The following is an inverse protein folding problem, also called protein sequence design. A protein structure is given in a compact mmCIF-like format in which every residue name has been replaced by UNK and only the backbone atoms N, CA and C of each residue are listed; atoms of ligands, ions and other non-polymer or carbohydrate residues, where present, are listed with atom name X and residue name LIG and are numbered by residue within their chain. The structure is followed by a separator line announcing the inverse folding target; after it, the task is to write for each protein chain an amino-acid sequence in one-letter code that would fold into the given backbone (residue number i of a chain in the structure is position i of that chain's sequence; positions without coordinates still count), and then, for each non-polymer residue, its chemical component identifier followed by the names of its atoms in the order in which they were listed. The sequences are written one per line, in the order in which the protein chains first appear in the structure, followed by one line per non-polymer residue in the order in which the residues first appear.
data_IF_663499797436
#
_entry.id   IF_663499797436
#
_cell.length_a   1.000
_cell.length_b   1.000
_cell.length_c   1.000
_cell.angle_alpha   90.00
_cell.angle_beta   90.00
_cell.angle_gamma   90.00
#
_symmetry.space_group_name_H-M   'P 1'
#
loop_
_entity.id
_entity.type
_entity.pdbx_description
1 polymer ?
#
# COMPACT_ATOMS: atom_id res chain seq x y z
N UNK A 1 -4.20 15.38 -18.25
CA UNK A 1 -3.89 15.30 -18.10
C UNK A 1 -4.12 14.29 -17.63
N UNK A 2 -4.06 13.85 -17.96
CA UNK A 2 -4.33 12.78 -17.53
C UNK A 2 -3.90 12.36 -16.48
N UNK A 3 -4.08 12.85 -16.16
CA UNK A 3 -3.77 11.75 -15.23
C UNK A 3 -5.21 11.79 -14.43
N UNK A 4 -6.04 11.60 -14.97
CA UNK A 4 -7.15 11.09 -14.15
C UNK A 4 -7.26 10.13 -13.52
N UNK A 5 -6.29 9.02 -14.32
CA UNK A 5 -6.23 7.96 -13.80
C UNK A 5 -5.43 7.27 -12.64
N UNK A 6 -4.30 8.78 -12.32
CA UNK A 6 -3.61 8.46 -11.54
C UNK A 6 -3.94 9.56 -10.68
N UNK A 7 -4.78 9.48 -9.35
CA UNK A 7 -4.79 10.38 -8.83
C UNK A 7 -4.01 10.90 -7.47
N UNK A 8 -3.70 12.04 -7.79
CA UNK A 8 -3.28 12.73 -6.95
C UNK A 8 -2.87 12.85 -5.52
N UNK A 9 -2.34 12.52 -3.69
CA UNK A 9 -2.30 12.45 -2.96
C UNK A 9 -2.90 13.96 -2.68
N UNK A 10 -4.30 14.28 -1.73
CA UNK A 10 -4.66 15.06 -1.21
C UNK A 10 -3.97 16.26 -0.39
N UNK A 11 -2.80 15.59 0.60
CA UNK A 11 -2.32 15.55 1.38
C UNK A 11 -1.10 16.61 0.30
N UNK A 12 -0.43 17.63 1.40
CA UNK A 12 0.50 18.66 1.19
C UNK A 12 2.23 17.52 1.05
N UNK A 13 2.42 17.76 -0.40
CA UNK A 13 3.05 17.40 -1.27
C UNK A 13 4.40 17.36 -0.29
N UNK A 14 4.83 18.25 0.39
CA UNK A 14 6.03 18.33 1.40
C UNK A 14 5.91 17.98 2.91
N UNK A 15 4.58 17.05 2.99
CA UNK A 15 4.35 16.64 4.61
C UNK A 15 4.17 15.04 4.25
N UNK A 16 4.54 14.71 5.41
CA UNK A 16 4.31 13.27 5.90
C UNK A 16 2.79 12.55 5.26
N UNK A 17 2.61 11.59 4.31
CA UNK A 17 1.57 10.98 4.23
C UNK A 17 0.70 9.50 5.05
N UNK A 18 -0.40 9.66 5.89
CA UNK A 18 -0.39 8.30 5.88
C UNK A 18 -1.57 7.83 5.37
N UNK A 19 -1.00 6.68 5.18
CA UNK A 19 -1.76 5.12 4.44
C UNK A 19 -2.39 4.42 5.00
N UNK A 20 -3.80 4.14 4.58
CA UNK A 20 -4.15 2.80 5.62
C UNK A 20 -4.58 1.98 3.80
N UNK A 21 -4.30 1.00 3.36
CA UNK A 21 -4.01 0.08 2.51
C UNK A 21 -5.27 -1.53 2.70
N UNK A 22 -6.17 -1.83 1.98
CA UNK A 22 -6.66 -2.98 2.42
C UNK A 22 -6.40 -3.45 0.87
N UNK A 23 -5.76 -4.98 1.34
CA UNK A 23 -6.22 -5.89 0.16
C UNK A 23 -6.85 -7.10 0.64
N UNK A 24 -7.27 -7.64 -0.70
CA UNK A 24 -8.09 -8.50 -0.21
C UNK A 24 -7.49 -9.91 -1.34
N UNK A 25 -6.76 -10.66 -1.31
CA UNK A 25 -6.40 -11.64 -1.72
C UNK A 25 -7.78 -12.80 -2.21
N UNK A 26 -6.98 -13.48 -3.25
CA UNK A 26 -8.22 -13.83 -4.19
C UNK A 26 -7.88 -15.28 -3.73
N UNK A 27 -9.14 -15.93 -3.55
CA UNK A 27 -9.09 -17.36 -2.97
C UNK A 27 -8.13 -18.65 -3.40
N UNK A 28 -7.57 -18.69 -2.26
CA UNK A 28 -6.04 -19.84 -2.19
C UNK A 28 -4.77 -18.70 -2.39
N UNK A 29 -4.88 -17.77 -2.23
CA UNK A 29 -3.83 -16.74 -3.03
C UNK A 29 -3.59 -15.98 -1.47
N UNK A 30 -3.97 -16.49 -0.03
CA UNK A 30 -3.29 -15.56 1.11
C UNK A 30 -2.41 -15.57 1.35
N UNK A 31 -1.54 -16.35 1.40
CA UNK A 31 -0.39 -16.95 2.24
C UNK A 31 0.56 -16.32 0.82
N UNK A 32 0.28 -16.26 -0.33
CA UNK A 32 1.23 -15.65 -1.49
C UNK A 32 1.15 -14.08 -1.41
N UNK A 33 -0.19 -13.66 -0.85
CA UNK A 33 -0.27 -12.20 -0.98
C UNK A 33 -0.12 -11.70 0.37
N UNK A 34 0.17 -12.42 1.37
CA UNK A 34 0.65 -12.09 2.43
C UNK A 34 2.85 -12.14 2.54
N UNK A 35 3.20 -12.77 1.59
CA UNK A 35 4.52 -12.42 1.47
C UNK A 35 4.71 -11.41 1.35
N UNK A 36 3.84 -11.06 -0.20
CA UNK A 36 4.21 -9.92 -0.80
C UNK A 36 3.78 -8.66 0.06
N UNK A 37 3.02 -8.68 0.49
CA UNK A 37 2.99 -7.35 1.58
C UNK A 37 3.93 -7.56 2.21
N UNK A 38 4.73 -8.14 3.28
CA UNK A 38 5.62 -8.20 4.05
C UNK A 38 6.71 -8.11 3.39
N UNK A 39 6.83 -7.67 2.09
CA UNK A 39 8.26 -7.08 1.40
C UNK A 39 8.00 -5.72 1.16
N UNK A 40 7.22 -5.34 1.42
CA UNK A 40 6.99 -3.89 1.06
C UNK A 40 7.64 -2.92 2.26
N UNK A 41 7.38 -3.27 3.09
CA UNK A 41 8.32 -2.29 3.92
C UNK A 41 9.48 -2.44 3.69
N UNK A 42 10.48 -3.57 3.79
CA UNK A 42 12.09 -3.21 3.37
C UNK A 42 12.26 -2.63 2.19
N UNK A 43 11.34 -2.68 0.94
CA UNK A 43 11.72 -2.48 -0.07
C UNK A 43 11.87 -0.99 -0.35
N UNK A 44 10.52 0.04 0.37
CA UNK A 44 10.42 1.39 0.24
C UNK A 44 11.38 1.97 1.35
N UNK A 45 11.43 1.23 2.37
CA UNK A 45 11.97 1.87 3.45
C UNK A 45 13.85 1.95 2.30
N UNK A 46 14.33 0.65 1.66
CA UNK A 46 15.78 1.13 0.94
C UNK A 46 15.54 2.18 0.03
N UNK A 47 14.52 2.49 -0.44
CA UNK A 47 14.51 3.39 -1.35
C UNK A 47 14.58 5.14 -0.75
N UNK A 48 14.23 5.18 0.39
CA UNK A 48 14.13 6.14 1.06
C UNK A 48 12.59 6.70 1.03
N UNK A 49 11.45 6.23 1.04
CA UNK A 49 10.27 6.79 0.39
C UNK A 49 9.40 6.73 1.89
N UNK A 50 9.76 6.85 2.52
CA UNK A 50 9.09 6.49 3.88
C UNK A 50 9.29 7.20 5.16
N UNK A 51 8.72 7.21 5.96
CA UNK A 51 9.00 8.13 7.19
C UNK A 51 9.53 7.00 7.74
N UNK A 52 9.78 7.36 9.19
CA UNK A 52 10.82 6.24 10.11
C UNK A 52 9.80 5.66 11.00
N UNK A 53 8.15 6.14 10.95
CA UNK A 53 7.21 5.55 11.47
C UNK A 53 7.43 3.70 11.14
N UNK A 54 7.25 2.77 11.85
CA UNK A 54 7.00 1.50 11.61
C UNK A 54 5.84 1.23 10.65
N UNK A 55 5.67 0.41 9.96
CA UNK A 55 4.64 -0.42 9.13
C UNK A 55 3.75 -1.22 10.54
N UNK A 56 2.30 -1.11 10.13
CA UNK A 56 1.62 -2.15 10.86
C UNK A 56 0.54 -3.08 9.67
N UNK A 57 0.97 -4.14 9.95
CA UNK A 57 -0.23 -4.76 8.94
C UNK A 57 -0.87 -5.87 9.70
N UNK A 58 -2.04 -6.08 9.79
CA UNK A 58 -3.25 -6.69 10.25
C UNK A 58 -3.66 -7.63 9.50
N UNK A 59 -3.86 -8.88 9.95
CA UNK A 59 -4.89 -9.86 9.51
C UNK A 59 -6.17 -9.76 9.77
N UNK A 60 -7.76 -9.58 9.09
CA UNK A 60 -8.42 -8.74 8.88
C UNK A 60 -9.70 -9.70 8.77
N UNK A 61 -11.01 -9.80 9.18
CA UNK A 61 -12.22 -10.65 8.38
C UNK A 61 -13.21 -9.53 8.22
N UNK A 62 -13.56 -8.96 7.41
CA UNK A 62 -14.64 -8.46 6.79
C UNK A 62 -16.02 -9.64 7.15
N UNK A 63 -16.63 -8.93 8.27
CA UNK A 63 -17.71 -9.42 8.67
C UNK A 63 -18.97 -9.72 7.81
N UNK A 64 -18.85 -8.69 7.01
CA UNK A 64 -20.18 -8.33 6.37
C UNK A 64 -20.13 -9.49 4.88
N UNK A 65 -18.82 -9.23 4.68
CA UNK A 65 -18.50 -10.03 3.26
C UNK A 65 -17.97 -11.51 3.20
N UNK A 66 -17.77 -11.45 4.89
CA UNK A 66 -16.96 -12.69 5.11
C UNK A 66 -16.28 -13.59 4.51
N UNK A 67 -14.79 -12.57 4.30
CA UNK A 67 -14.09 -12.77 3.53
C UNK A 67 -12.50 -12.40 4.46
N UNK A 68 -11.04 -12.79 4.41
CA UNK A 68 -10.20 -12.63 5.25
C UNK A 68 -9.64 -11.49 4.27
N UNK A 69 -8.48 -10.45 4.62
CA UNK A 69 -7.77 -9.84 3.78
C UNK A 69 -6.95 -9.21 5.28
N UNK A 70 -6.00 -8.10 4.45
CA UNK A 70 -4.85 -7.78 5.46
C UNK A 70 -4.90 -6.24 5.22
N UNK A 71 -4.94 -5.36 6.28
CA UNK A 71 -4.81 -4.18 6.20
C UNK A 71 -3.34 -3.46 6.94
N UNK A 72 -2.97 -2.78 6.07
CA UNK A 72 -1.25 -2.12 5.99
C UNK A 72 -1.45 -0.53 6.17
N UNK A 73 -0.94 -0.16 7.54
CA UNK A 73 -0.85 1.11 7.82
C UNK A 73 0.90 1.40 7.52
N UNK A 74 1.18 2.53 6.86
CA UNK A 74 2.50 2.98 6.44
C UNK A 74 2.13 4.38 6.48
N UNK A 75 3.45 5.47 6.54
CA UNK A 75 3.31 6.49 6.34
C UNK A 75 4.94 7.26 5.01
N UNK A 76 4.46 8.18 4.16
CA UNK A 76 4.92 8.10 2.81
C UNK A 76 5.88 9.46 3.73
N UNK A 77 7.01 9.89 2.83
CA UNK A 77 8.04 10.99 3.56
C UNK A 77 7.21 12.02 3.35
N UNK A 78 6.33 11.36 1.67
CA UNK A 78 5.60 13.41 1.18
C UNK A 78 4.66 13.14 0.49
N UNK A 79 3.79 14.03 -0.27
CA UNK A 79 2.98 13.40 -1.22
C UNK A 79 3.39 13.04 -2.46
N UNK A 80 4.56 12.81 -2.78
CA UNK A 80 4.80 12.71 -3.66
C UNK A 80 5.74 11.38 -3.63
N UNK A 81 5.66 11.11 -3.04
CA UNK A 81 6.64 9.62 -2.84
C UNK A 81 6.10 8.29 -3.49
N UNK A 82 4.61 8.64 -3.49
CA UNK A 82 3.91 7.21 -4.20
C UNK A 82 3.74 7.44 -5.52
N UNK A 83 4.45 8.26 -6.49
CA UNK A 83 4.74 8.76 -7.82
C UNK A 83 6.12 7.92 -7.84
N UNK A 84 7.09 8.67 -6.89
CA UNK A 84 8.12 7.99 -7.15
C UNK A 84 8.69 6.23 -7.41
N UNK A 85 7.81 5.98 -5.91
CA UNK A 85 7.67 4.56 -6.22
C UNK A 85 7.10 3.88 -6.86
N UNK A 86 6.03 4.19 -8.27
CA UNK A 86 5.82 4.01 -9.24
C UNK A 86 6.90 4.05 -10.39
N UNK A 87 7.90 4.23 -10.37
CA UNK A 87 8.60 4.54 -11.17
C UNK A 87 10.51 3.85 -10.56
N UNK A 88 9.89 3.07 -9.69
CA UNK A 88 11.63 2.44 -8.59
C UNK A 88 11.25 1.28 -8.96
N UNK A 89 11.99 0.24 -9.60
CA UNK A 89 12.21 -1.21 -10.14
C UNK A 89 11.74 -2.14 -8.80
N UNK A 90 12.67 -1.56 -7.65
CA UNK A 90 12.61 -2.57 -6.61
C UNK A 90 11.25 -2.35 -5.86
N UNK A 91 10.71 -1.19 -5.78
CA UNK A 91 9.11 -1.38 -4.90
C UNK A 91 7.95 -2.12 -6.35
N UNK A 92 8.29 -2.06 -7.51
CA UNK A 92 7.85 -2.23 -9.00
C UNK A 92 7.86 -4.17 -8.64
N UNK A 93 9.20 -4.58 -8.04
CA UNK A 93 9.35 -6.20 -7.84
C UNK A 93 8.15 -6.40 -6.68
N UNK A 94 7.87 -5.38 -5.93
CA UNK A 94 7.21 -6.06 -5.09
C UNK A 94 5.31 -6.01 -5.14
N UNK A 95 5.26 -4.82 -6.17
CA UNK A 95 3.80 -3.72 -6.69
C UNK A 95 2.85 -5.61 -7.58
N UNK A 96 4.04 -5.50 -8.65
CA UNK A 96 4.11 -5.85 -9.85
C UNK A 96 3.27 -7.44 -9.76
N UNK A 97 3.78 -8.19 -9.01
CA UNK A 97 3.75 -9.47 -8.88
C UNK A 97 1.99 -9.77 -7.85
N UNK A 98 1.72 -8.75 -7.05
CA UNK A 98 0.64 -8.56 -6.43
C UNK A 98 -0.77 -8.38 -7.26
N UNK A 99 -0.83 -7.97 -8.57
CA UNK A 99 -1.76 -8.10 -9.52
C UNK A 99 -3.13 -9.47 -9.50
N UNK A 100 -1.69 -10.44 -9.76
CA UNK A 100 -2.52 -11.94 -9.77
C UNK A 100 -3.10 -12.68 -8.98
N UNK A 101 -2.73 -12.17 -7.64
CA UNK A 101 -3.42 -12.42 -5.93
C UNK A 101 -4.16 -11.88 -5.26
N UNK A 102 -4.49 -10.58 -5.82
CA UNK A 102 -5.52 -9.85 -5.27
C UNK A 102 -6.96 -9.90 -6.21
N UNK A 103 -7.59 -9.68 -5.35
CA UNK A 103 -9.02 -9.67 -5.63
C UNK A 103 -9.28 -8.38 -5.60
N UNK A 104 -8.93 -7.34 -5.08
CA UNK A 104 -9.36 -6.27 -4.77
C UNK A 104 -8.26 -5.41 -3.54
N UNK A 105 -8.32 -3.82 -3.60
CA UNK A 105 -7.08 -3.34 -3.03
C UNK A 105 -7.91 -1.98 -3.09
N UNK A 106 -8.16 -1.59 -1.84
CA UNK A 106 -8.12 -0.01 -1.23
C UNK A 106 -6.77 0.66 -0.74
N UNK A 107 -6.80 2.35 -1.35
CA UNK A 107 -5.96 2.60 -0.75
C UNK A 107 -6.40 3.86 -0.07
N UNK A 108 -6.52 4.20 1.36
CA UNK A 108 -6.93 5.51 1.66
C UNK A 108 -5.56 5.92 2.08
N UNK A 109 -5.73 7.85 1.96
CA UNK A 109 -4.96 8.59 3.01
C UNK A 109 -5.74 9.28 4.07
N UNK A 110 -5.36 8.91 4.99
CA UNK A 110 -5.77 9.25 6.32
C UNK A 110 -5.13 10.32 7.15
N UNK A 111 -6.15 11.12 7.76
CA UNK A 111 -5.45 12.23 8.47
C UNK A 111 -6.67 12.09 10.26
N UNK A 112 -6.06 12.59 10.98
CA UNK A 112 -6.74 12.30 12.14
C UNK A 112 -7.87 13.90 12.21
N UNK A 113 -9.04 13.66 12.94
CA UNK A 113 -9.71 14.51 13.16
C UNK A 113 -9.49 15.63 14.72
#
# INVERSE_FOLDING_TARGET
MSDKHHKKARANPEAPVTNIVTYVPKKGKEAELLELVKKHEPALRKVGLVTSEPFRVWKAYDIRKQREQFIEYFVWKDGNASDVAHQTPEVMAVWEPMGPVLEEMTICEVEPL
#
